data_IF_482849074660
#
_entry.id   IF_482849074660
#
_cell.length_a   1.000
_cell.length_b   1.000
_cell.length_c   1.000
_cell.angle_alpha   90.00
_cell.angle_beta   90.00
_cell.angle_gamma   90.00
#
_symmetry.space_group_name_H-M   'P 1'
#
loop_
_entity.id
_entity.type
_entity.pdbx_description
1 polymer ?
#
# COMPACT_ATOMS: atom_id res chain seq x y z
N UNK A 1 -38.93 49.10 -56.35
CA UNK A 1 -39.27 49.38 -55.00
C UNK A 1 -40.04 47.59 -55.16
N UNK A 2 -39.39 47.08 -54.35
CA UNK A 2 -39.37 46.34 -53.00
C UNK A 2 -38.05 45.80 -53.29
N UNK A 3 -37.17 46.09 -52.19
CA UNK A 3 -36.12 45.18 -51.96
C UNK A 3 -36.54 43.98 -51.16
N UNK A 4 -36.53 42.84 -51.19
CA UNK A 4 -36.63 41.66 -50.48
C UNK A 4 -35.49 41.96 -49.50
N UNK A 5 -36.08 41.81 -48.37
CA UNK A 5 -34.56 41.47 -46.95
C UNK A 5 -34.08 40.63 -46.59
N UNK A 6 -32.74 40.50 -46.38
CA UNK A 6 -31.98 38.90 -46.62
C UNK A 6 -31.81 39.07 -44.68
N UNK A 7 -32.57 39.04 -44.19
CA UNK A 7 -33.07 38.30 -43.26
C UNK A 7 -31.73 37.62 -42.62
N UNK A 8 -31.08 37.49 -42.16
CA UNK A 8 -29.49 37.66 -41.49
C UNK A 8 -30.01 35.85 -40.92
N UNK A 9 -29.36 34.93 -41.58
CA UNK A 9 -28.99 33.86 -40.66
C UNK A 9 -28.30 33.72 -39.20
N UNK A 10 -29.82 34.14 -38.11
CA UNK A 10 -29.27 34.13 -36.93
C UNK A 10 -29.37 32.41 -36.77
N UNK A 11 -28.19 32.60 -35.60
CA UNK A 11 -28.34 31.18 -34.78
C UNK A 11 -29.07 30.20 -34.86
N UNK A 12 -29.12 29.51 -35.51
CA UNK A 12 -30.31 28.49 -35.27
C UNK A 12 -29.88 27.38 -34.32
N UNK A 13 -30.85 26.90 -33.61
CA UNK A 13 -30.38 25.66 -32.68
C UNK A 13 -30.75 24.65 -33.20
N UNK A 14 -29.72 23.65 -33.20
CA UNK A 14 -28.89 23.02 -34.08
C UNK A 14 -30.16 21.32 -33.75
N UNK A 15 -30.69 21.21 -32.66
CA UNK A 15 -31.60 20.03 -31.95
C UNK A 15 -30.64 18.52 -31.40
N UNK A 16 -29.29 19.06 -31.32
CA UNK A 16 -28.21 18.42 -30.59
C UNK A 16 -28.41 18.44 -28.76
N UNK A 17 -28.64 17.35 -28.31
CA UNK A 17 -27.94 17.42 -27.30
C UNK A 17 -27.02 16.37 -26.84
N UNK A 18 -25.91 17.09 -26.61
CA UNK A 18 -24.46 17.02 -25.32
C UNK A 18 -25.03 16.52 -24.05
N UNK A 19 -24.63 14.74 -23.81
CA UNK A 19 -24.41 14.23 -22.69
C UNK A 19 -23.20 14.15 -22.07
N UNK A 20 -22.29 14.67 -21.01
CA UNK A 20 -21.17 13.97 -20.88
C UNK A 20 -21.39 12.76 -19.67
N UNK A 21 -20.87 11.41 -20.16
CA UNK A 21 -20.90 10.74 -19.21
C UNK A 21 -19.41 10.36 -18.56
N UNK A 22 -19.03 9.49 -17.58
CA UNK A 22 -17.92 8.85 -17.54
C UNK A 22 -17.19 10.15 -16.51
N UNK A 23 -17.42 10.11 -15.37
CA UNK A 23 -16.62 11.19 -13.83
C UNK A 23 -15.55 10.57 -13.90
N UNK A 24 -14.35 11.33 -14.48
CA UNK A 24 -12.90 10.85 -14.50
C UNK A 24 -11.97 11.90 -13.72
N UNK A 25 -11.00 11.82 -13.40
CA UNK A 25 -9.99 12.59 -13.07
C UNK A 25 -9.06 13.04 -13.89
N UNK A 26 -9.11 14.25 -14.32
CA UNK A 26 -8.38 15.10 -15.44
C UNK A 26 -6.68 15.31 -15.05
N UNK A 27 -5.66 14.30 -14.78
CA UNK A 27 -4.73 14.10 -14.77
C UNK A 27 -3.78 14.27 -15.86
N UNK A 28 -2.57 14.92 -15.32
CA UNK A 28 -1.48 15.11 -16.36
C UNK A 28 0.08 14.88 -15.83
N UNK A 29 0.36 13.62 -16.37
CA UNK A 29 1.53 12.76 -15.49
C UNK A 29 2.78 12.97 -16.64
N UNK A 30 3.85 13.45 -16.57
CA UNK A 30 4.68 12.68 -17.50
C UNK A 30 4.56 11.64 -18.24
N UNK A 31 4.81 11.04 -19.71
CA UNK A 31 4.84 9.98 -20.38
C UNK A 31 5.67 9.28 -20.76
N UNK A 32 6.78 9.77 -20.22
CA UNK A 32 8.17 9.53 -20.43
C UNK A 32 8.93 8.44 -19.07
N UNK A 33 8.37 8.30 -18.32
CA UNK A 33 8.71 7.78 -16.77
C UNK A 33 9.89 6.70 -17.46
N UNK A 34 10.70 6.23 -16.96
CA UNK A 34 11.73 5.02 -17.05
C UNK A 34 11.13 3.66 -16.44
N UNK A 35 11.04 2.58 -16.57
CA UNK A 35 10.85 1.17 -15.79
C UNK A 35 11.27 1.66 -14.34
N UNK A 36 12.84 1.88 -14.02
CA UNK A 36 12.96 2.41 -12.22
C UNK A 36 12.34 3.58 -11.89
N UNK A 37 11.86 4.70 -12.45
CA UNK A 37 10.96 5.25 -11.51
C UNK A 37 9.53 5.02 -11.55
N UNK A 38 8.99 4.22 -12.71
CA UNK A 38 8.02 3.48 -12.19
C UNK A 38 7.39 3.26 -11.30
N UNK A 39 8.73 2.06 -11.22
CA UNK A 39 8.89 1.30 -9.92
C UNK A 39 9.35 1.90 -8.29
N UNK A 40 9.70 3.04 -8.25
CA UNK A 40 10.00 4.09 -7.48
C UNK A 40 8.63 4.72 -7.18
N UNK A 41 7.96 4.86 -7.69
CA UNK A 41 6.43 5.32 -7.43
C UNK A 41 5.74 4.31 -6.92
N UNK A 42 5.72 2.89 -7.43
CA UNK A 42 5.06 2.32 -7.02
C UNK A 42 5.37 1.58 -5.60
N UNK A 43 6.38 1.84 -5.20
CA UNK A 43 7.18 1.44 -3.78
C UNK A 43 6.62 3.06 -2.76
N UNK A 44 6.91 4.10 -3.26
CA UNK A 44 6.44 5.46 -2.37
C UNK A 44 5.35 5.22 -2.02
N UNK A 45 3.73 4.44 -3.12
CA UNK A 45 2.60 4.82 -2.68
C UNK A 45 2.38 3.32 -1.96
N UNK A 46 2.96 2.36 -2.19
CA UNK A 46 2.82 1.19 -1.27
C UNK A 46 3.13 1.75 0.21
N UNK A 47 4.32 2.28 0.54
CA UNK A 47 4.77 2.70 1.97
C UNK A 47 3.97 3.92 2.61
N UNK A 48 2.79 4.52 1.95
CA UNK A 48 2.10 5.36 1.57
C UNK A 48 0.63 4.40 2.76
N UNK A 49 0.29 3.30 1.66
CA UNK A 49 -0.50 2.52 2.13
C UNK A 49 -0.06 2.12 3.47
N UNK A 50 0.69 1.39 3.64
CA UNK A 50 1.45 0.59 4.57
C UNK A 50 1.40 1.38 5.90
N UNK A 51 2.14 2.87 5.71
CA UNK A 51 1.96 3.54 7.05
C UNK A 51 1.03 3.94 7.30
N UNK A 52 -0.27 4.06 6.70
CA UNK A 52 -2.13 4.30 6.88
C UNK A 52 -1.77 3.44 7.53
N UNK A 53 -2.42 1.70 7.05
CA UNK A 53 -2.61 0.77 7.46
C UNK A 53 -1.81 0.63 9.40
N UNK A 54 -0.61 0.76 9.45
CA UNK A 54 -0.12 0.66 10.31
C UNK A 54 -0.75 1.62 11.17
N UNK A 55 -0.76 2.55 11.05
CA UNK A 55 -1.50 4.24 11.66
C UNK A 55 -2.91 3.73 12.32
N UNK A 56 -3.72 3.39 11.14
CA UNK A 56 -4.97 2.48 11.63
C UNK A 56 -5.62 1.22 13.14
N UNK A 57 -4.38 0.50 12.72
CA UNK A 57 -4.26 -0.77 13.33
C UNK A 57 -3.67 -0.08 14.61
N UNK A 58 -2.95 0.29 14.73
CA UNK A 58 -2.16 0.86 16.37
C UNK A 58 -3.07 1.89 16.78
N UNK A 59 -4.26 3.03 16.29
CA UNK A 59 -5.53 3.18 16.76
C UNK A 59 -6.78 2.15 16.95
N UNK A 60 -7.02 1.25 16.22
CA UNK A 60 -7.73 0.17 16.53
C UNK A 60 -7.12 -0.27 18.05
N UNK A 61 -5.83 -0.67 18.06
CA UNK A 61 -5.20 -1.34 19.47
C UNK A 61 -5.20 -0.71 20.54
N UNK A 62 -5.25 0.68 20.14
CA UNK A 62 -4.84 1.46 21.55
C UNK A 62 -6.39 1.89 22.29
N UNK A 63 -7.41 1.84 21.28
CA UNK A 63 -8.90 1.86 21.33
C UNK A 63 -9.09 0.11 22.24
N UNK A 64 -9.09 -0.83 21.67
CA UNK A 64 -8.73 -1.65 22.56
C UNK A 64 -8.54 -2.04 23.58
N UNK A 65 -6.84 -1.54 24.35
CA UNK A 65 -6.39 -1.54 24.98
C UNK A 65 -7.60 -0.87 26.21
N UNK A 66 -7.18 0.42 25.75
CA UNK A 66 -8.17 1.59 26.12
C UNK A 66 -9.37 1.11 27.33
N UNK A 67 -10.35 0.46 26.19
CA UNK A 67 -11.45 0.02 26.91
C UNK A 67 -11.34 -0.95 27.88
N UNK A 68 -10.46 -2.30 27.29
CA UNK A 68 -10.37 -3.62 27.84
C UNK A 68 -9.71 -3.59 29.48
N UNK A 69 -9.10 -2.51 29.68
CA UNK A 69 -8.39 -2.15 30.80
C UNK A 69 -9.15 -1.12 31.83
N UNK A 70 -10.33 -0.90 31.83
CA UNK A 70 -11.03 -0.47 32.38
C UNK A 70 -12.46 -1.17 32.27
N UNK A 71 -12.83 -2.39 31.48
CA UNK A 71 -13.69 -3.30 31.44
C UNK A 71 -14.01 -4.07 32.13
N UNK A 72 -15.43 -4.50 33.33
CA UNK A 72 -15.11 -5.09 33.60
C UNK A 72 -15.47 -6.80 32.95
N UNK A 73 -15.55 -7.91 34.10
CA UNK A 73 -15.49 -9.31 33.51
C UNK A 73 -17.55 -9.14 33.06
N UNK A 74 -18.45 -8.80 33.49
CA UNK A 74 -19.64 -8.69 33.59
C UNK A 74 -19.93 -7.39 33.87
N UNK A 75 -21.34 -6.76 33.15
CA UNK A 75 -21.53 -5.77 33.23
C UNK A 75 -22.25 -5.26 34.65
N UNK A 76 -23.24 -6.32 35.39
CA UNK A 76 -23.40 -6.18 36.91
C UNK A 76 -22.59 -5.42 37.81
N UNK A 77 -21.27 -5.35 37.41
CA UNK A 77 -20.31 -4.88 38.54
C UNK A 77 -20.39 -3.31 38.33
N UNK A 78 -20.82 -2.81 37.18
CA UNK A 78 -21.26 -1.83 36.98
C UNK A 78 -22.55 -0.70 36.45
N UNK A 79 -23.79 -1.80 37.24
CA UNK A 79 -25.22 -1.35 36.73
C UNK A 79 -25.73 -0.83 37.73
N UNK A 80 -25.22 -0.52 38.94
CA UNK A 80 -25.91 0.11 39.87
C UNK A 80 -25.02 1.90 40.07
N UNK A 81 -24.00 1.59 40.46
CA UNK A 81 -23.06 2.99 40.43
C UNK A 81 -21.45 2.65 39.32
N UNK A 82 -21.46 3.56 38.94
CA UNK A 82 -20.24 4.11 38.51
C UNK A 82 -18.99 3.96 39.21
N UNK A 83 -17.79 2.98 38.70
CA UNK A 83 -16.60 2.88 39.37
C UNK A 83 -16.13 4.25 38.84
N UNK A 84 -15.86 5.23 39.80
CA UNK A 84 -15.33 6.06 39.33
C UNK A 84 -13.66 6.02 39.56
N UNK A 85 -13.00 4.38 39.51
CA UNK A 85 -11.83 4.88 39.77
C UNK A 85 -11.02 4.31 38.32
N UNK A 86 -12.16 3.52 37.52
CA UNK A 86 -11.87 3.18 36.17
C UNK A 86 -12.41 4.31 35.62
N UNK A 87 -13.32 5.11 35.98
CA UNK A 87 -13.62 6.30 35.02
C UNK A 87 -12.62 7.32 35.21
N UNK A 88 -12.11 7.59 35.85
CA UNK A 88 -10.67 8.65 35.80
C UNK A 88 -9.73 7.80 35.27
N UNK A 89 -9.10 6.91 35.08
CA UNK A 89 -7.94 5.89 34.66
C UNK A 89 -8.48 6.05 33.16
N UNK A 90 -9.83 5.81 32.73
CA UNK A 90 -10.37 5.90 30.86
C UNK A 90 -10.04 7.41 30.94
N UNK A 91 -10.37 8.49 31.63
CA UNK A 91 -9.99 9.89 31.05
C UNK A 91 -8.51 10.58 31.21
N UNK A 92 -7.65 9.83 32.18
CA UNK A 92 -6.30 9.82 32.10
C UNK A 92 -5.68 9.45 30.57
N UNK A 93 -6.32 7.98 30.14
CA UNK A 93 -5.80 7.58 29.24
C UNK A 93 -6.31 8.52 27.23
N UNK A 94 -7.46 8.75 27.22
CA UNK A 94 -8.32 9.95 26.60
C UNK A 94 -7.33 10.96 26.49
N UNK A 95 -6.85 11.17 27.85
CA UNK A 95 -6.06 13.02 27.72
C UNK A 95 -4.65 12.78 27.02
N UNK A 96 -4.04 11.88 27.71
CA UNK A 96 -2.58 11.20 27.20
C UNK A 96 -2.48 10.77 25.94
N UNK A 97 -3.59 10.01 25.35
CA UNK A 97 -3.82 9.81 23.80
C UNK A 97 -4.04 11.53 22.83
N UNK A 98 -4.67 11.92 22.81
CA UNK A 98 -5.34 13.32 22.55
C UNK A 98 -3.85 14.50 22.69
N UNK A 99 -3.19 14.23 24.17
CA UNK A 99 -2.07 15.34 24.43
C UNK A 99 -0.67 14.68 23.52
N UNK A 100 -0.70 13.85 23.44
CA UNK A 100 0.71 13.23 22.20
C UNK A 100 0.31 13.80 20.87
N UNK A 101 1.21 14.57 20.53
CA UNK A 101 1.40 14.87 19.51
C UNK A 101 1.25 13.74 18.45
N UNK A 102 0.43 13.74 17.51
CA UNK A 102 0.04 12.64 16.46
C UNK A 102 1.89 13.01 15.76
N UNK A 103 2.29 11.65 16.20
CA UNK A 103 3.39 10.98 15.03
C UNK A 103 3.53 11.28 13.50
N UNK A 104 2.84 12.48 12.67
CA UNK A 104 2.37 12.87 11.66
C UNK A 104 3.94 13.14 10.89
N UNK A 105 4.64 13.11 11.52
CA UNK A 105 5.91 13.18 10.81
C UNK A 105 6.68 11.32 10.43
N UNK A 106 6.36 11.21 9.27
CA UNK A 106 6.71 10.24 8.80
C UNK A 106 8.72 9.91 8.05
N UNK A 107 8.92 10.02 9.45
CA UNK A 107 11.01 9.61 9.59
C UNK A 107 11.33 9.49 10.88
N UNK A 108 10.83 9.26 11.87
CA UNK A 108 11.40 8.49 13.03
C UNK A 108 10.72 7.26 13.03
N UNK A 109 11.37 5.92 12.40
CA UNK A 109 11.59 4.78 12.48
C UNK A 109 12.38 4.87 14.10
N UNK A 110 11.21 4.50 14.90
CA UNK A 110 11.22 4.25 16.42
C UNK A 110 10.14 3.64 16.84
N UNK A 111 9.07 3.32 16.44
CA UNK A 111 7.87 3.05 16.87
C UNK A 111 8.52 1.43 16.71
N UNK A 112 8.64 0.52 17.76
CA UNK A 112 8.40 -0.54 18.08
C UNK A 112 7.71 -1.65 17.16
N UNK A 113 8.80 -1.86 15.35
CA UNK A 113 8.27 -2.97 14.71
C UNK A 113 7.94 -4.16 15.87
N UNK A 114 6.56 -4.07 15.93
CA UNK A 114 5.72 -5.52 16.08
C UNK A 114 6.63 -6.72 15.07
N UNK A 115 7.40 -7.47 15.63
CA UNK A 115 8.54 -8.02 14.70
C UNK A 115 7.15 -9.26 14.54
N UNK A 116 6.65 -9.52 13.08
CA UNK A 116 5.73 -10.06 12.76
C UNK A 116 6.65 -11.49 13.01
N UNK A 117 5.69 -12.25 13.75
CA UNK A 117 6.04 -13.84 14.60
C UNK A 117 6.72 -14.34 12.72
N UNK A 118 8.14 -14.58 13.41
CA UNK A 118 8.52 -14.85 12.27
C UNK A 118 8.78 -16.45 12.16
N UNK A 119 7.79 -16.76 11.31
CA UNK A 119 7.65 -18.24 10.44
C UNK A 119 8.68 -19.00 10.17
N UNK A 120 9.39 -19.72 10.61
CA UNK A 120 10.80 -20.27 9.47
C UNK A 120 10.51 -20.53 8.12
N UNK A 121 11.19 -19.96 7.16
CA UNK A 121 10.88 -20.85 5.97
C UNK A 121 11.66 -22.05 5.73
N UNK A 122 10.42 -22.93 6.30
CA UNK A 122 11.14 -24.44 5.74
C UNK A 122 12.55 -24.33 3.95
N UNK A 123 12.20 -23.80 3.65
CA UNK A 123 13.12 -23.66 2.17
C UNK A 123 13.44 -22.22 2.04
N UNK A 124 13.93 -21.88 2.88
CA UNK A 124 14.92 -20.48 2.55
C UNK A 124 16.06 -20.10 1.91
N UNK A 125 17.10 -21.78 1.89
CA UNK A 125 17.94 -21.90 1.05
C UNK A 125 17.44 -21.63 -0.25
N UNK A 126 17.09 -22.72 -0.46
CA UNK A 126 16.25 -22.73 -2.31
C UNK A 126 15.66 -21.39 -2.47
N UNK A 127 15.07 -20.84 -2.40
CA UNK A 127 14.41 -19.18 -2.56
C UNK A 127 15.66 -18.46 -2.64
N UNK A 128 16.95 -18.23 -1.78
CA UNK A 128 17.48 -16.89 -2.16
C UNK A 128 18.34 -17.84 -3.63
N UNK A 129 18.64 -18.90 -3.34
CA UNK A 129 19.20 -19.84 -4.40
C UNK A 129 18.69 -18.93 -6.37
N UNK A 130 17.59 -19.48 -5.71
CA UNK A 130 16.47 -19.01 -6.80
C UNK A 130 16.54 -17.53 -6.95
N UNK A 131 16.42 -16.76 -6.50
CA UNK A 131 16.73 -15.12 -6.56
C UNK A 131 18.21 -14.84 -7.03
N UNK A 132 18.79 -15.30 -6.46
CA UNK A 132 20.66 -15.59 -6.91
C UNK A 132 20.70 -15.68 -8.38
N UNK A 133 20.11 -16.75 -8.52
CA UNK A 133 19.99 -17.21 -9.94
C UNK A 133 19.03 -16.11 -11.24
N UNK A 134 18.11 -15.79 -10.21
CA UNK A 134 17.34 -14.78 -11.50
C UNK A 134 17.63 -13.49 -11.75
N UNK A 135 18.71 -13.08 -10.26
CA UNK A 135 19.56 -11.56 -10.44
C UNK A 135 20.39 -11.98 -11.76
N UNK A 136 21.28 -12.87 -11.33
CA UNK A 136 22.68 -13.02 -12.31
C UNK A 136 22.10 -13.38 -13.96
N UNK A 137 20.99 -14.39 -14.28
CA UNK A 137 20.27 -14.36 -15.53
C UNK A 137 19.94 -13.12 -16.37
N UNK A 138 19.56 -11.94 -15.02
CA UNK A 138 18.50 -10.87 -15.28
C UNK A 138 20.01 -9.83 -15.69
N UNK A 139 20.69 -9.93 -15.43
CA UNK A 139 22.01 -8.85 -14.95
C UNK A 139 22.04 -7.52 -15.77
N UNK A 140 21.40 -7.25 -16.67
CA UNK A 140 21.37 -6.25 -17.69
C UNK A 140 20.17 -5.12 -17.07
N UNK A 141 19.72 -5.79 -15.79
CA UNK A 141 18.14 -4.70 -14.96
C UNK A 141 18.95 -4.70 -13.74
N UNK A 142 18.22 -3.38 -13.65
CA UNK A 142 18.30 -3.30 -11.85
C UNK A 142 16.73 -3.77 -11.05
N UNK A 143 16.89 -4.59 -10.12
CA UNK A 143 15.42 -5.01 -9.64
C UNK A 143 15.38 -4.25 -8.54
N UNK A 144 13.98 -3.96 -7.63
CA UNK A 144 14.03 -3.62 -6.19
C UNK A 144 13.54 -4.92 -5.82
N UNK A 145 13.66 -5.56 -4.63
CA UNK A 145 13.14 -6.71 -3.61
C UNK A 145 11.46 -6.90 -4.09
N UNK A 146 10.99 -5.94 -4.24
CA UNK A 146 9.40 -5.94 -4.43
C UNK A 146 9.52 -6.40 -5.84
N UNK A 147 9.75 -5.92 -6.60
CA UNK A 147 9.61 -6.23 -8.25
C UNK A 147 10.32 -8.09 -8.07
N UNK A 148 11.13 -8.49 -7.61
CA UNK A 148 11.39 -9.77 -7.79
C UNK A 148 10.69 -10.42 -6.63
N UNK A 149 9.62 -10.25 -5.94
CA UNK A 149 8.57 -10.93 -4.79
C UNK A 149 7.23 -11.29 -6.26
N UNK A 150 7.17 -10.37 -6.78
CA UNK A 150 5.96 -9.94 -7.35
C UNK A 150 6.14 -10.73 -8.78
N UNK A 151 7.23 -10.97 -9.06
CA UNK A 151 7.90 -12.19 -10.60
C UNK A 151 7.29 -13.52 -9.93
N UNK A 152 8.27 -14.14 -8.61
CA UNK A 152 7.95 -15.00 -8.17
C UNK A 152 6.54 -15.61 -7.44
N UNK A 153 5.77 -14.27 -6.90
CA UNK A 153 3.97 -14.90 -7.00
C UNK A 153 3.39 -14.93 -8.01
N UNK A 154 3.95 -14.27 -9.60
CA UNK A 154 2.98 -14.07 -10.57
C UNK A 154 2.67 -12.85 -10.68
N UNK A 155 2.41 -11.70 -9.92
CA UNK A 155 1.86 -10.65 -9.55
C UNK A 155 2.02 -9.53 -10.45
N UNK A 156 1.10 -9.35 -11.57
CA UNK A 156 1.30 -8.45 -12.90
C UNK A 156 1.89 -6.91 -12.31
N UNK A 157 3.06 -6.13 -12.73
CA UNK A 157 3.48 -4.76 -12.96
C UNK A 157 3.31 -4.09 -13.91
N UNK A 158 3.24 -2.49 -14.07
CA UNK A 158 3.63 -2.13 -15.14
C UNK A 158 4.86 -2.20 -16.05
N UNK A 159 5.91 -2.55 -15.08
CA UNK A 159 7.29 -2.81 -15.60
C UNK A 159 7.61 -4.48 -15.81
N UNK A 160 6.48 -5.26 -15.15
CA UNK A 160 6.77 -6.63 -15.05
C UNK A 160 5.43 -7.19 -15.58
N UNK A 161 4.88 -7.10 -16.92
CA UNK A 161 3.40 -7.32 -17.41
C UNK A 161 3.54 -9.08 -17.47
N UNK A 162 2.44 -9.46 -16.81
CA UNK A 162 2.16 -11.34 -16.72
C UNK A 162 2.37 -11.44 -18.39
N UNK A 163 2.01 -10.81 -19.11
CA UNK A 163 2.48 -11.15 -21.12
C UNK A 163 3.29 -11.12 -21.43
N UNK A 164 4.34 -10.96 -20.51
CA UNK A 164 5.97 -10.97 -21.28
C UNK A 164 6.24 -11.65 -20.54
N UNK A 165 6.44 -11.70 -19.12
CA UNK A 165 7.08 -12.01 -17.57
C UNK A 165 6.35 -13.34 -17.10
N UNK A 166 5.50 -13.22 -17.88
CA UNK A 166 4.50 -14.93 -17.50
C UNK A 166 4.97 -15.50 -18.07
N UNK A 167 5.71 -16.05 -19.36
CA UNK A 167 6.14 -16.86 -20.23
C UNK A 167 7.17 -17.94 -19.53
N UNK A 168 7.96 -17.04 -18.69
CA UNK A 168 9.57 -17.42 -17.88
C UNK A 168 8.41 -18.17 -16.61
N UNK A 169 8.32 -19.27 -16.69
CA UNK A 169 7.64 -20.23 -16.17
C UNK A 169 8.78 -21.12 -14.72
N UNK A 170 10.28 -20.80 -14.95
CA UNK A 170 11.20 -21.04 -14.42
C UNK A 170 11.28 -19.64 -12.94
N UNK A 171 11.02 -18.60 -13.17
CA UNK A 171 10.73 -17.54 -12.38
C UNK A 171 9.29 -17.39 -11.54
N UNK A 172 8.30 -16.89 -12.83
CA UNK A 172 7.21 -16.73 -12.58
C UNK A 172 6.12 -17.67 -12.09
N UNK A 173 5.18 -17.03 -10.68
CA UNK A 173 4.79 -17.98 -10.10
C UNK A 173 5.98 -19.33 -9.05
N UNK A 174 6.76 -19.18 -9.31
CA UNK A 174 7.31 -20.15 -9.06
C UNK A 174 7.67 -20.51 -7.26
N UNK A 175 7.10 -19.35 -6.61
CA UNK A 175 7.14 -19.47 -4.72
C UNK A 175 5.91 -18.92 -4.63
N UNK A 176 5.11 -19.39 -4.91
CA UNK A 176 3.45 -19.42 -4.35
C UNK A 176 3.04 -19.50 -2.91
N UNK A 177 3.83 -20.53 -2.33
CA UNK A 177 3.82 -20.60 -1.19
C UNK A 177 4.75 -20.14 0.22
N UNK A 178 5.42 -19.73 -0.52
CA UNK A 178 6.51 -18.33 0.14
C UNK A 178 5.60 -17.26 0.72
N UNK A 179 5.37 -16.79 1.77
CA UNK A 179 5.07 -15.28 2.37
C UNK A 179 5.32 -14.43 0.98
N UNK A 180 4.83 -13.46 0.75
CA UNK A 180 4.86 -11.90 0.03
C UNK A 180 5.81 -11.60 0.47
N UNK A 181 5.85 -10.69 1.74
CA UNK A 181 6.81 -10.41 2.50
C UNK A 181 8.21 -10.68 2.99
N UNK A 182 8.19 -11.88 3.20
CA UNK A 182 8.95 -12.58 3.53
C UNK A 182 10.13 -12.46 2.24
N UNK A 183 9.80 -12.49 0.78
CA UNK A 183 10.14 -12.99 -0.22
C UNK A 183 10.81 -11.95 -0.64
N UNK A 184 9.94 -10.26 -0.40
CA UNK A 184 10.58 -9.43 -0.82
C UNK A 184 11.85 -9.13 0.11
N UNK A 185 11.61 -9.49 1.22
CA UNK A 185 13.02 -9.29 2.53
C UNK A 185 14.04 -10.14 1.88
N UNK A 186 14.17 -11.17 1.77
CA UNK A 186 14.76 -12.01 0.99
C UNK A 186 15.55 -11.63 -0.22
N UNK A 187 14.64 -11.16 -1.04
CA UNK A 187 15.05 -10.35 -2.33
C UNK A 187 16.06 -8.97 -1.67
N UNK A 188 15.26 -8.70 -0.96
CA UNK A 188 16.29 -7.15 -0.76
C UNK A 188 17.70 -7.52 -0.08
N UNK A 189 18.09 -8.43 0.79
CA UNK A 189 18.98 -9.43 1.49
C UNK A 189 20.33 -9.71 0.26
N UNK A 190 19.71 -10.32 -0.50
CA UNK A 190 20.27 -11.06 -1.82
C UNK A 190 20.83 -9.82 -2.35
N UNK A 191 19.73 -9.00 -2.92
CA UNK A 191 20.83 -7.93 -3.87
C UNK A 191 21.79 -7.12 -3.05
N UNK A 192 21.42 -6.95 -1.88
CA UNK A 192 22.63 -6.01 -0.98
C UNK A 192 23.96 -7.50 -0.99
N UNK A 193 23.76 -8.19 -1.20
CA UNK A 193 24.95 -9.62 -0.97
C UNK A 193 25.49 -9.45 -2.27
N UNK A 194 24.65 -9.12 -3.71
CA UNK A 194 25.27 -9.48 -5.15
C UNK A 194 25.64 -8.37 -5.26
N UNK A 195 25.70 -7.05 -4.51
CA UNK A 195 26.60 -5.72 -5.16
C UNK A 195 27.74 -5.31 -4.33
N UNK A 196 28.12 -6.13 -3.03
CA UNK A 196 29.07 -5.95 -2.56
C UNK A 196 30.27 -7.07 -3.36
#
# INVERSE_FOLDING_TARGET
MLLGVLVSQGYQRTGLLAEFTDVSFLLRAPGDLTDDQLDEVSDFLYGRVESQERTELRQLKAVFQALTDVSHEEFWHCAEEVDRARSEQLKVTLREYFEKEPTLNVSSDSCEEEEEEQVPLKNEGQVRADIRSFVCLHHDRNFTGRAIARIFHGISSPCYPAQVWGRDRRYWRSHLDVDFNQLRRLAVEELVRIRM
#
